data_IF_147589956744
#
_entry.id   IF_147589956744
#
_cell.length_a   1.000
_cell.length_b   1.000
_cell.length_c   1.000
_cell.angle_alpha   90.00
_cell.angle_beta   90.00
_cell.angle_gamma   90.00
#
_symmetry.space_group_name_H-M   'P 1'
#
loop_
_entity.id
_entity.type
_entity.pdbx_description
1 polymer ?
#
# COMPACT_ATOMS: atom_id res chain seq x y z
N UNK A 1 -0.59 -48.93 7.26
CA UNK A 1 0.70 -48.13 7.78
C UNK A 1 0.58 -47.38 6.77
N UNK A 2 0.20 -46.21 7.66
CA UNK A 2 0.40 -44.70 6.78
C UNK A 2 1.76 -44.16 6.22
N UNK A 3 2.05 -44.13 4.96
CA UNK A 3 3.07 -44.10 4.05
C UNK A 3 3.93 -42.25 5.19
N UNK A 4 5.16 -42.50 6.01
CA UNK A 4 5.38 -41.20 6.45
C UNK A 4 5.85 -39.83 5.98
N UNK A 5 5.25 -40.10 4.43
CA UNK A 5 4.98 -38.66 3.31
C UNK A 5 4.26 -39.06 2.06
N UNK A 6 4.25 -37.81 1.72
CA UNK A 6 3.44 -37.56 0.45
C UNK A 6 4.38 -37.49 -0.82
N UNK A 7 3.45 -38.24 -1.45
CA UNK A 7 3.85 -37.88 -3.35
C UNK A 7 3.44 -37.07 -3.74
N UNK A 8 4.78 -36.10 -4.42
CA UNK A 8 4.17 -35.35 -5.35
C UNK A 8 4.51 -35.32 -6.63
N UNK A 9 3.92 -35.52 -7.58
CA UNK A 9 4.19 -35.43 -8.98
C UNK A 9 4.10 -33.94 -10.05
N UNK A 10 5.21 -34.08 -10.38
CA UNK A 10 5.37 -32.09 -11.19
C UNK A 10 5.68 -32.75 -12.63
N UNK A 11 5.90 -31.69 -13.34
CA UNK A 11 5.91 -31.95 -15.06
C UNK A 11 7.17 -31.61 -14.83
N UNK A 12 7.40 -32.26 -15.61
CA UNK A 12 9.28 -32.05 -15.77
C UNK A 12 9.40 -32.19 -17.31
N UNK A 13 10.97 -31.24 -17.97
CA UNK A 13 10.86 -31.37 -19.48
C UNK A 13 11.62 -32.63 -19.89
N UNK A 14 11.74 -33.64 -18.82
CA UNK A 14 12.24 -35.04 -19.09
C UNK A 14 11.10 -35.81 -19.32
N UNK A 15 9.48 -35.42 -18.86
CA UNK A 15 8.68 -36.41 -18.34
C UNK A 15 9.02 -36.08 -16.73
N UNK A 16 7.41 -36.59 -16.21
CA UNK A 16 7.09 -36.09 -14.94
C UNK A 16 8.09 -36.74 -13.36
N UNK A 17 8.43 -35.92 -13.01
CA UNK A 17 9.11 -36.38 -11.49
C UNK A 17 8.51 -36.17 -10.15
N UNK A 18 8.31 -37.34 -9.84
CA UNK A 18 7.23 -37.64 -8.15
C UNK A 18 8.41 -37.63 -7.65
N UNK A 19 8.32 -36.35 -6.09
CA UNK A 19 9.36 -35.94 -5.04
C UNK A 19 8.61 -36.69 -3.87
N UNK A 20 8.95 -37.50 -2.84
CA UNK A 20 8.21 -37.52 -1.75
C UNK A 20 8.77 -36.62 -1.11
N UNK A 21 7.92 -36.03 0.16
CA UNK A 21 7.52 -35.18 0.70
C UNK A 21 7.48 -35.35 2.07
N UNK A 22 8.07 -35.73 3.43
CA UNK A 22 7.95 -35.85 4.61
C UNK A 22 6.89 -34.37 5.27
N UNK A 23 6.15 -34.95 6.35
CA UNK A 23 5.82 -33.80 7.09
C UNK A 23 6.87 -32.92 7.84
N UNK A 24 8.25 -32.87 7.69
CA UNK A 24 9.21 -31.96 8.41
C UNK A 24 9.98 -31.70 6.70
N UNK A 25 9.75 -31.64 5.65
CA UNK A 25 10.36 -31.15 4.33
C UNK A 25 9.12 -30.06 4.50
N UNK A 26 7.52 -30.41 4.96
CA UNK A 26 6.73 -29.37 4.18
C UNK A 26 7.09 -28.11 5.71
N UNK A 27 7.14 -28.97 6.60
CA UNK A 27 7.46 -27.47 7.97
C UNK A 27 8.89 -26.62 7.57
N UNK A 28 9.71 -27.22 7.13
CA UNK A 28 10.81 -27.03 6.53
C UNK A 28 10.30 -25.42 5.69
N UNK A 29 9.90 -26.19 4.58
CA UNK A 29 9.52 -25.43 3.35
C UNK A 29 9.22 -24.06 3.78
N UNK A 30 7.66 -24.37 5.08
CA UNK A 30 6.71 -22.95 5.66
C UNK A 30 7.64 -22.51 6.67
N UNK A 31 8.79 -22.88 7.21
CA UNK A 31 9.59 -22.09 8.29
C UNK A 31 10.94 -21.24 7.11
N UNK A 32 11.04 -22.13 5.82
CA UNK A 32 12.15 -21.36 5.53
C UNK A 32 12.32 -19.61 5.59
N UNK A 33 13.33 -19.22 6.15
CA UNK A 33 13.59 -17.96 6.54
C UNK A 33 13.84 -16.67 5.49
N UNK A 34 12.76 -16.69 4.06
CA UNK A 34 12.98 -15.89 3.06
C UNK A 34 13.14 -14.53 3.42
N UNK A 35 12.63 -13.98 3.74
CA UNK A 35 12.95 -12.43 4.45
C UNK A 35 14.87 -12.57 4.58
N UNK A 36 14.86 -13.76 5.33
CA UNK A 36 17.01 -13.33 5.97
C UNK A 36 17.70 -13.70 4.34
N UNK A 37 17.32 -14.64 3.15
CA UNK A 37 18.31 -14.56 2.34
C UNK A 37 17.73 -13.55 1.57
N UNK A 38 16.28 -12.64 1.24
CA UNK A 38 16.66 -12.07 0.21
C UNK A 38 16.88 -10.26 0.69
N UNK A 39 17.59 -10.22 2.11
CA UNK A 39 18.03 -8.97 2.62
C UNK A 39 19.51 -9.62 2.28
N UNK A 40 20.27 -10.80 2.14
CA UNK A 40 21.34 -11.13 1.39
C UNK A 40 21.90 -10.58 -0.15
N UNK A 41 21.01 -10.20 -0.81
CA UNK A 41 21.09 -10.38 -2.21
C UNK A 41 21.84 -8.59 -2.46
N UNK A 42 22.66 -8.13 -3.03
CA UNK A 42 23.35 -7.25 -3.18
C UNK A 42 22.10 -6.16 -3.41
N UNK A 43 22.65 -5.06 -2.86
CA UNK A 43 21.91 -3.73 -3.33
C UNK A 43 22.49 -3.22 -4.50
N UNK A 44 23.19 -3.50 -5.34
CA UNK A 44 23.69 -3.36 -6.83
C UNK A 44 23.19 -4.38 -7.52
N UNK A 45 22.08 -5.45 -6.99
CA UNK A 45 21.24 -6.62 -8.10
C UNK A 45 20.31 -5.89 -8.19
N UNK A 46 19.80 -5.50 -9.56
CA UNK A 46 18.42 -5.22 -10.05
C UNK A 46 17.56 -6.39 -10.02
N UNK A 47 16.32 -6.29 -9.81
CA UNK A 47 14.99 -7.31 -9.77
C UNK A 47 14.23 -7.01 -10.49
N UNK A 48 13.95 -8.22 -11.14
CA UNK A 48 12.66 -8.15 -11.42
C UNK A 48 11.75 -9.27 -10.93
N UNK A 49 10.58 -8.86 -10.43
CA UNK A 49 9.72 -9.76 -9.54
C UNK A 49 8.46 -10.03 -10.97
N UNK A 50 7.95 -11.34 -10.79
CA UNK A 50 6.26 -11.13 -11.37
C UNK A 50 5.30 -12.34 -10.37
N UNK A 51 4.44 -12.07 -10.45
CA UNK A 51 3.48 -12.59 -9.65
C UNK A 51 2.15 -12.65 -10.45
N UNK A 52 1.50 -13.45 -10.25
CA UNK A 52 0.21 -13.90 -10.94
C UNK A 52 -0.76 -13.44 -9.73
N UNK A 53 -1.70 -12.50 -10.37
CA UNK A 53 -2.51 -12.06 -8.90
C UNK A 53 -3.79 -13.00 -9.09
N UNK A 54 -3.85 -14.54 -9.58
CA UNK A 54 -4.74 -15.50 -9.81
C UNK A 54 -4.54 -16.88 -9.12
N UNK A 55 -2.69 -16.24 -8.34
CA UNK A 55 -1.90 -17.74 -8.43
C UNK A 55 -1.93 -18.18 -6.76
N UNK A 56 -2.91 -19.26 -6.82
CA UNK A 56 -3.57 -19.79 -5.76
C UNK A 56 -2.57 -20.85 -4.93
N UNK A 57 -1.29 -21.01 -5.04
CA UNK A 57 -0.04 -21.81 -4.57
C UNK A 57 1.00 -20.60 -3.60
N UNK A 58 0.96 -19.55 -4.31
CA UNK A 58 1.91 -18.57 -3.05
C UNK A 58 1.14 -17.57 -3.18
N UNK A 59 0.79 -16.69 -2.49
CA UNK A 59 0.25 -15.58 -1.84
C UNK A 59 0.91 -14.56 -2.24
N UNK A 60 -0.11 -13.42 -3.36
CA UNK A 60 0.66 -12.14 -3.49
C UNK A 60 1.47 -11.17 -2.57
N UNK A 61 1.24 -11.12 -1.33
CA UNK A 61 2.00 -10.84 -0.32
C UNK A 61 3.11 -10.94 0.15
N UNK A 62 3.52 -12.24 -0.62
CA UNK A 62 4.80 -12.88 -0.56
C UNK A 62 5.68 -11.92 -1.28
N UNK A 63 5.17 -11.60 -2.66
CA UNK A 63 5.87 -10.83 -3.35
C UNK A 63 5.84 -9.43 -3.14
N UNK A 64 4.65 -8.89 -2.66
CA UNK A 64 5.21 -7.84 -2.05
C UNK A 64 6.33 -7.27 -0.87
N UNK A 65 6.43 -8.54 0.06
CA UNK A 65 7.33 -8.76 1.38
C UNK A 65 8.70 -8.59 0.70
N UNK A 66 8.87 -9.57 -0.44
CA UNK A 66 10.50 -9.28 -1.32
C UNK A 66 10.51 -7.85 -1.17
N UNK A 67 9.29 -7.18 -1.96
CA UNK A 67 10.04 -5.83 -2.34
C UNK A 67 10.19 -5.21 -1.44
N UNK A 68 9.59 -5.30 -0.14
CA UNK A 68 9.81 -4.56 0.91
C UNK A 68 10.75 -4.54 1.90
N UNK A 69 11.45 -5.96 1.76
CA UNK A 69 12.86 -5.97 2.42
C UNK A 69 14.02 -5.99 1.41
N UNK A 70 13.87 -6.09 -0.17
CA UNK A 70 14.87 -5.70 -0.35
C UNK A 70 14.87 -3.63 -0.83
N UNK A 71 14.15 -3.17 -0.40
CA UNK A 71 13.70 -1.99 -0.92
C UNK A 71 14.12 -1.13 0.62
N UNK A 72 13.80 -2.00 1.54
CA UNK A 72 14.55 -1.27 3.06
C UNK A 72 15.75 -1.37 2.68
N UNK A 73 16.51 -1.55 2.28
CA UNK A 73 18.09 -1.67 2.17
C UNK A 73 18.37 -0.72 2.12
N UNK A 74 19.48 0.25 2.96
CA UNK A 74 19.90 1.44 2.96
C UNK A 74 20.82 1.86 1.65
N UNK A 75 21.65 1.04 1.12
CA UNK A 75 22.43 1.08 0.01
C UNK A 75 21.65 0.66 -1.12
N UNK A 76 20.15 0.61 -1.53
CA UNK A 76 19.46 -0.17 -2.79
C UNK A 76 19.32 1.31 -3.15
N UNK A 77 19.69 1.56 -4.55
CA UNK A 77 19.13 2.30 -5.47
C UNK A 77 17.51 1.90 -5.69
N UNK A 78 17.05 3.06 -5.65
CA UNK A 78 15.29 3.21 -6.19
C UNK A 78 15.33 2.65 -7.29
N UNK A 79 13.96 2.24 -7.75
CA UNK A 79 13.84 1.76 -9.15
C UNK A 79 14.77 0.77 -9.48
N UNK A 80 15.55 -0.43 -8.35
CA UNK A 80 16.13 -1.33 -8.99
C UNK A 80 15.66 -2.64 -8.37
N UNK A 81 14.20 -2.54 -7.68
CA UNK A 81 13.24 -3.55 -7.72
C UNK A 81 12.12 -3.40 -8.40
N UNK A 82 11.54 -3.72 -9.31
CA UNK A 82 10.34 -3.60 -9.61
C UNK A 82 9.33 -5.21 -9.58
N UNK A 83 8.30 -4.72 -8.99
CA UNK A 83 7.32 -5.72 -8.96
C UNK A 83 5.92 -6.01 -9.76
N UNK A 84 5.83 -6.95 -10.88
CA UNK A 84 5.18 -7.06 -11.70
C UNK A 84 4.06 -8.03 -11.74
N UNK A 85 2.66 -7.61 -11.34
CA UNK A 85 1.02 -8.23 -11.50
C UNK A 85 1.08 -8.69 -12.70
N UNK A 86 0.45 -9.87 -13.04
CA UNK A 86 0.01 -10.13 -14.53
C UNK A 86 -1.32 -10.87 -13.58
N UNK A 87 -2.15 -9.81 -14.34
CA UNK A 87 -3.82 -10.50 -13.66
C UNK A 87 -4.52 -11.42 -14.62
N UNK A 88 -5.26 -12.29 -13.55
CA UNK A 88 -5.12 -13.45 -13.87
C UNK A 88 -4.86 -14.62 -14.07
N UNK A 89 -3.62 -14.35 -13.77
CA UNK A 89 -2.39 -15.40 -14.10
C UNK A 89 -2.61 -16.30 -13.05
N UNK A 90 -2.19 -17.47 -12.81
CA UNK A 90 -1.75 -18.43 -12.01
C UNK A 90 -0.47 -18.56 -11.22
N UNK A 91 0.16 -19.44 -10.93
CA UNK A 91 1.46 -19.76 -10.59
C UNK A 91 2.52 -20.62 -11.98
N UNK A 92 1.87 -21.08 -12.63
CA UNK A 92 2.70 -21.70 -14.01
C UNK A 92 2.45 -20.67 -15.57
N UNK A 93 1.87 -19.64 -15.50
CA UNK A 93 2.61 -18.65 -16.12
C UNK A 93 2.04 -18.80 -17.76
N UNK A 94 1.05 -19.99 -17.62
CA UNK A 94 1.02 -20.00 -19.11
C UNK A 94 -0.21 -19.65 -20.08
N UNK A 95 -0.26 -19.49 -21.34
CA UNK A 95 -0.93 -19.58 -22.43
C UNK A 95 -0.67 -17.90 -22.90
N UNK A 96 -1.28 -16.81 -22.93
CA UNK A 96 -1.24 -15.22 -23.12
C UNK A 96 -0.28 -14.51 -21.93
N UNK A 97 -0.41 -15.35 -20.67
CA UNK A 97 0.38 -14.10 -19.49
C UNK A 97 2.09 -14.68 -19.70
N UNK A 98 2.07 -15.98 -20.32
CA UNK A 98 3.62 -16.38 -20.57
C UNK A 98 4.20 -15.00 -21.33
N UNK A 99 3.49 -14.88 -22.59
CA UNK A 99 3.39 -14.04 -24.07
C UNK A 99 3.63 -12.51 -22.71
N UNK A 100 2.97 -12.20 -22.20
CA UNK A 100 2.78 -10.97 -21.68
C UNK A 100 4.22 -10.70 -20.48
N UNK A 101 4.52 -11.73 -19.84
CA UNK A 101 5.74 -11.75 -18.99
C UNK A 101 6.79 -11.97 -19.77
N UNK A 102 7.21 -12.38 -20.83
CA UNK A 102 8.03 -12.52 -21.80
C UNK A 102 8.28 -11.11 -22.34
N UNK A 103 7.35 -10.13 -22.62
CA UNK A 103 7.75 -8.69 -22.97
C UNK A 103 7.62 -7.77 -21.86
N UNK A 104 7.52 -8.00 -20.96
CA UNK A 104 7.86 -6.90 -20.05
C UNK A 104 9.04 -7.28 -19.19
N UNK A 105 9.75 -8.38 -19.42
CA UNK A 105 10.98 -8.74 -19.15
C UNK A 105 11.99 -8.22 -19.85
N UNK A 106 11.75 -8.52 -21.07
CA UNK A 106 12.18 -8.06 -22.49
C UNK A 106 12.40 -6.50 -21.99
N UNK A 107 11.85 -5.47 -22.16
CA UNK A 107 11.48 -4.20 -21.88
C UNK A 107 12.21 -3.97 -20.96
N UNK A 108 12.33 -4.58 -19.62
CA UNK A 108 12.82 -4.58 -18.25
C UNK A 108 14.67 -4.39 -18.14
N UNK A 109 14.78 -6.03 -19.04
CA UNK A 109 16.29 -5.96 -19.56
C UNK A 109 16.74 -4.83 -20.65
N UNK A 110 16.10 -4.41 -21.73
CA UNK A 110 16.43 -3.07 -22.19
C UNK A 110 16.46 -1.94 -21.43
N UNK A 111 15.72 -1.75 -20.46
CA UNK A 111 16.44 -0.56 -19.79
C UNK A 111 17.28 -0.89 -18.18
N UNK A 112 17.80 -2.25 -18.50
CA UNK A 112 18.50 -2.28 -17.52
C UNK A 112 19.69 -2.03 -18.47
N UNK A 113 19.92 -2.50 -19.53
CA UNK A 113 21.06 -1.95 -20.42
C UNK A 113 21.93 -0.81 -20.86
N UNK A 114 20.53 0.12 -21.09
CA UNK A 114 20.18 1.47 -21.30
C UNK A 114 20.76 2.38 -20.26
N UNK A 115 21.02 2.10 -18.98
CA UNK A 115 21.31 2.78 -17.69
C UNK A 115 23.02 2.85 -17.55
N UNK A 116 23.56 2.64 -18.72
CA UNK A 116 24.62 3.85 -18.58
C UNK A 116 24.34 5.19 -18.79
N UNK A 117 23.14 5.43 -18.99
CA UNK A 117 22.62 7.13 -19.26
C UNK A 117 21.74 7.05 -17.49
N UNK A 118 22.03 8.43 -17.32
CA UNK A 118 21.68 8.67 -16.02
C UNK A 118 20.39 8.70 -16.21
N UNK A 119 20.09 7.68 -14.60
CA UNK A 119 18.63 7.61 -14.50
C UNK A 119 17.88 8.28 -14.67
N UNK A 120 16.33 8.06 -14.99
CA UNK A 120 15.26 9.52 -15.16
C UNK A 120 15.27 10.28 -13.55
N UNK A 121 15.11 11.11 -13.59
CA UNK A 121 15.04 11.75 -11.97
C UNK A 121 13.82 10.73 -11.78
N UNK A 122 14.12 10.24 -10.60
CA UNK A 122 13.37 9.34 -9.56
C UNK A 122 12.31 10.39 -9.41
N UNK A 123 10.72 9.56 -9.34
CA UNK A 123 9.61 10.22 -8.66
C UNK A 123 10.35 10.74 -7.10
N UNK A 124 10.32 12.06 -7.12
CA UNK A 124 11.01 12.70 -5.45
C UNK A 124 10.11 11.94 -4.54
N UNK A 125 9.08 10.60 -4.57
CA UNK A 125 8.60 10.23 -3.70
C UNK A 125 8.96 8.58 -3.36
N UNK A 126 10.30 7.66 -3.67
CA UNK A 126 10.70 7.02 -3.12
C UNK A 126 11.18 7.23 -1.34
N UNK A 127 10.74 6.04 -0.77
CA UNK A 127 11.46 6.01 0.39
C UNK A 127 12.72 6.72 0.67
N UNK A 128 13.23 7.60 0.80
CA UNK A 128 14.53 8.18 1.12
C UNK A 128 14.03 8.43 2.83
N UNK A 129 14.49 7.77 3.92
CA UNK A 129 14.53 8.33 5.63
C UNK A 129 14.57 10.22 5.06
N UNK A 130 14.28 10.45 5.51
CA UNK A 130 14.31 12.29 5.78
C UNK A 130 15.76 12.34 5.24
N UNK A 131 16.10 12.63 3.44
CA UNK A 131 17.16 13.31 3.99
C UNK A 131 17.41 14.41 4.69
N UNK A 132 18.98 14.13 5.24
CA UNK A 132 19.48 15.35 6.08
C UNK A 132 18.57 17.11 6.04
N UNK A 133 18.02 17.46 6.47
CA UNK A 133 16.65 18.83 6.10
C UNK A 133 15.99 18.84 5.59
N UNK A 134 14.92 17.74 5.59
CA UNK A 134 13.92 17.31 4.93
C UNK A 134 12.96 17.03 6.57
N UNK A 135 11.59 18.08 6.17
CA UNK A 135 10.41 17.68 7.23
C UNK A 135 9.88 17.07 6.93
N UNK A 136 9.23 16.05 8.35
CA UNK A 136 8.68 14.79 7.81
C UNK A 136 7.19 15.10 7.76
N UNK A 137 6.64 14.15 6.77
CA UNK A 137 5.33 13.88 6.58
C UNK A 137 4.49 12.74 7.66
N UNK A 138 3.69 13.82 8.82
CA UNK A 138 3.31 12.60 9.48
C UNK A 138 1.58 12.79 9.56
N UNK A 139 1.21 11.62 9.30
CA UNK A 139 -0.30 11.10 8.71
C UNK A 139 -1.28 10.65 10.34
N UNK A 140 -2.02 11.47 10.98
CA UNK A 140 -2.80 10.59 11.46
C UNK A 140 -4.32 10.55 10.79
N UNK A 141 -4.51 8.99 11.04
CA UNK A 141 -5.91 8.28 10.35
C UNK A 141 -6.62 7.96 12.06
N UNK A 142 -7.63 7.18 11.49
CA UNK A 142 -8.45 6.76 12.78
C UNK A 142 -9.77 6.78 12.09
N UNK A 143 -10.98 5.85 13.29
CA UNK A 143 -12.06 6.26 12.99
C UNK A 143 -13.11 7.87 12.87
N UNK A 144 -14.19 8.43 12.74
CA UNK A 144 -14.58 9.49 13.23
C UNK A 144 -14.82 9.81 14.60
N UNK A 145 -14.18 10.76 15.06
CA UNK A 145 -14.35 11.01 16.46
C UNK A 145 -13.11 10.27 16.98
N UNK A 146 -12.15 9.61 16.62
CA UNK A 146 -11.17 8.92 17.45
C UNK A 146 -10.70 9.74 18.20
N UNK A 147 -10.61 11.69 17.83
CA UNK A 147 -9.71 12.72 18.60
C UNK A 147 -8.65 13.05 18.13
N UNK A 148 -8.74 12.80 16.53
CA UNK A 148 -7.75 12.88 15.71
C UNK A 148 -7.70 14.31 15.94
N UNK A 149 -8.28 16.01 15.37
CA UNK A 149 -8.52 17.07 15.62
C UNK A 149 -7.46 17.19 16.33
N UNK A 150 -7.54 16.74 17.49
CA UNK A 150 -7.15 17.22 19.24
C UNK A 150 -5.94 17.01 18.75
N UNK A 151 -5.28 15.38 18.44
CA UNK A 151 -4.14 15.31 18.44
C UNK A 151 -2.82 15.86 17.76
N UNK A 152 -4.03 16.48 16.59
CA UNK A 152 -3.11 16.52 14.92
C UNK A 152 -3.24 18.25 15.41
N UNK A 153 -3.67 18.99 15.86
CA UNK A 153 -3.67 20.42 16.42
C UNK A 153 -2.34 20.75 17.31
N UNK A 154 -2.07 19.67 18.37
CA UNK A 154 -0.96 19.40 19.31
C UNK A 154 -0.12 18.85 18.34
N UNK A 155 0.29 18.04 17.58
CA UNK A 155 1.21 17.84 16.47
C UNK A 155 1.84 18.98 15.49
N UNK A 156 1.03 19.72 15.36
CA UNK A 156 1.71 21.01 14.50
C UNK A 156 1.86 22.09 15.19
N UNK A 157 0.78 22.17 16.73
CA UNK A 157 1.86 23.41 17.51
C UNK A 157 2.96 23.07 17.72
N UNK A 158 3.22 21.75 18.45
CA UNK A 158 4.73 21.35 19.07
C UNK A 158 5.48 21.48 17.81
N UNK A 159 5.27 20.62 16.58
CA UNK A 159 6.08 20.61 15.83
C UNK A 159 6.46 21.88 14.63
N UNK A 160 5.56 23.03 15.01
CA UNK A 160 5.74 23.81 13.75
C UNK A 160 5.16 23.88 12.74
N UNK A 161 4.66 22.30 12.35
CA UNK A 161 4.36 21.90 10.98
C UNK A 161 3.78 22.49 10.32
N UNK A 162 2.94 22.74 9.45
CA UNK A 162 2.24 22.43 8.20
C UNK A 162 1.13 21.90 8.40
N UNK A 163 -0.27 22.12 8.31
CA UNK A 163 -1.85 21.75 8.73
C UNK A 163 -2.08 20.92 7.12
N UNK A 164 -2.19 20.14 6.67
CA UNK A 164 -3.19 19.43 5.90
C UNK A 164 -3.99 18.67 6.06
N UNK A 165 -5.71 18.80 5.72
CA UNK A 165 -6.84 17.61 5.97
C UNK A 165 -7.06 17.19 4.99
N UNK A 166 -7.69 15.72 4.97
CA UNK A 166 -8.39 15.21 4.11
C UNK A 166 -9.81 15.13 4.34
N UNK A 167 -11.04 14.95 3.16
CA UNK A 167 -10.39 16.06 2.19
C UNK A 167 -10.48 17.13 2.54
N UNK A 168 -9.63 17.98 1.74
CA UNK A 168 -10.10 19.58 1.63
C UNK A 168 -10.97 20.07 0.76
N UNK A 169 -12.22 20.40 1.44
CA UNK A 169 -13.36 21.09 1.41
C UNK A 169 -13.30 21.96 0.99
N UNK A 170 -12.37 22.82 0.68
CA UNK A 170 -11.91 24.58 -0.08
C UNK A 170 -11.74 24.40 -1.61
N UNK A 171 -11.13 23.28 -1.81
CA UNK A 171 -11.01 22.84 -3.86
C UNK A 171 -12.21 22.77 -4.06
N UNK A 172 -12.27 22.30 -5.60
CA UNK A 172 -13.36 22.65 -6.57
C UNK A 172 -14.00 21.03 -6.18
N UNK A 173 -13.01 20.32 -6.12
CA UNK A 173 -13.05 18.51 -6.30
C UNK A 173 -13.75 18.09 -4.50
N UNK A 174 -12.75 19.30 -3.43
CA UNK A 174 -13.55 19.11 -2.47
C UNK A 174 -14.82 19.42 -1.84
N UNK A 175 -15.27 20.56 -2.60
CA UNK A 175 -16.76 20.76 -2.90
C UNK A 175 -17.76 19.75 -3.29
N UNK A 176 -17.12 19.10 -4.68
CA UNK A 176 -18.35 17.81 -4.80
C UNK A 176 -17.77 16.62 -3.49
N UNK A 177 -16.85 15.85 -3.15
CA UNK A 177 -17.12 15.21 -1.79
C UNK A 177 -17.67 15.91 -0.75
N UNK A 178 -17.73 17.07 -0.46
CA UNK A 178 -18.71 17.53 0.63
C UNK A 178 -19.82 17.77 0.40
N UNK A 179 -20.36 17.77 -0.80
CA UNK A 179 -22.14 17.44 -1.70
C UNK A 179 -22.29 15.94 -1.16
N UNK A 180 -21.45 15.21 -1.38
CA UNK A 180 -21.66 13.74 -1.28
C UNK A 180 -21.74 13.39 -0.06
N UNK A 181 -21.00 13.89 0.89
CA UNK A 181 -20.45 13.59 2.37
C UNK A 181 -22.01 14.27 3.13
N UNK A 182 -22.59 15.27 2.85
CA UNK A 182 -23.35 15.92 3.56
C UNK A 182 -25.03 15.48 3.03
N UNK A 183 -24.98 14.26 2.05
CA UNK A 183 -25.98 13.62 1.36
C UNK A 183 -26.87 14.74 0.39
N UNK A 184 -25.99 15.56 0.14
CA UNK A 184 -26.80 16.63 -1.23
C UNK A 184 -26.20 16.22 -2.50
N UNK A 185 -25.56 15.39 -2.66
CA UNK A 185 -25.70 14.40 -4.00
C UNK A 185 -25.01 12.48 -4.04
N UNK A 186 -25.58 12.38 -4.77
CA UNK A 186 -25.21 10.71 -4.78
C UNK A 186 -24.25 10.50 -5.69
N UNK A 187 -22.92 9.71 -5.51
CA UNK A 187 -21.77 9.61 -6.42
C UNK A 187 -21.51 7.81 -6.31
N UNK A 188 -21.62 7.34 -7.51
CA UNK A 188 -21.37 6.10 -7.48
C UNK A 188 -19.72 5.34 -6.81
N UNK A 189 -19.91 4.54 -6.09
CA UNK A 189 -18.70 4.32 -5.04
C UNK A 189 -17.33 4.29 -5.65
N UNK A 190 -17.07 3.97 -6.90
CA UNK A 190 -15.86 4.21 -7.66
C UNK A 190 -15.42 5.18 -7.60
N UNK A 191 -16.55 6.38 -8.46
CA UNK A 191 -16.59 7.89 -8.78
C UNK A 191 -15.80 8.47 -7.41
N UNK A 192 -16.80 8.43 -6.16
CA UNK A 192 -16.14 9.28 -5.48
C UNK A 192 -15.17 8.80 -4.86
N UNK A 193 -14.58 7.53 -4.66
CA UNK A 193 -13.43 7.28 -4.09
C UNK A 193 -12.01 7.48 -5.26
N UNK A 194 -11.78 7.29 -6.65
CA UNK A 194 -11.28 8.53 -7.44
C UNK A 194 -11.65 10.25 -6.88
N UNK A 195 -12.69 10.71 -7.10
CA UNK A 195 -12.58 12.45 -6.34
C UNK A 195 -11.89 12.43 -4.98
N UNK A 196 -11.83 11.59 -4.28
CA UNK A 196 -10.81 11.35 -2.68
C UNK A 196 -9.88 11.59 -3.15
N UNK A 197 -9.06 10.55 -4.10
CA UNK A 197 -7.73 10.31 -4.80
C UNK A 197 -6.53 11.64 -5.11
N UNK A 198 -8.05 12.06 -6.01
CA UNK A 198 -7.87 13.62 -6.80
C UNK A 198 -7.52 14.68 -6.01
N UNK A 199 -8.45 14.44 -4.62
CA UNK A 199 -8.46 15.69 -3.56
C UNK A 199 -6.82 15.51 -2.96
N UNK A 200 -6.53 14.36 -2.95
CA UNK A 200 -5.21 14.49 -2.48
C UNK A 200 -4.01 14.86 -3.04
N UNK A 201 -4.33 14.47 -4.70
CA UNK A 201 -3.23 14.89 -5.47
C UNK A 201 -3.06 16.35 -5.86
N UNK A 202 -4.56 17.09 -5.69
CA UNK A 202 -4.47 18.66 -5.37
C UNK A 202 -3.19 19.31 -4.52
N UNK A 203 -3.20 18.56 -3.83
CA UNK A 203 -2.12 19.22 -2.91
C UNK A 203 -0.63 18.62 -2.50
N UNK A 204 -0.29 17.39 -3.65
CA UNK A 204 0.83 16.95 -3.49
C UNK A 204 2.14 17.63 -3.35
N UNK A 205 2.11 18.57 -4.41
CA UNK A 205 3.12 19.52 -4.98
C UNK A 205 3.07 20.69 -3.43
N UNK A 206 2.78 21.47 -3.34
CA UNK A 206 2.57 21.91 -1.31
C UNK A 206 3.10 21.08 -0.65
N UNK A 207 2.61 20.29 -0.53
CA UNK A 207 2.96 18.82 0.50
C UNK A 207 4.76 18.99 0.35
N UNK A 208 5.28 18.86 -0.92
CA UNK A 208 6.35 17.95 -1.43
C UNK A 208 7.56 19.19 -1.03
N UNK A 209 7.07 20.60 -1.56
CA UNK A 209 7.52 21.82 -1.46
C UNK A 209 7.65 21.88 0.36
N UNK A 210 6.74 22.70 0.97
CA UNK A 210 7.15 22.84 2.34
C UNK A 210 7.99 21.30 3.07
N UNK A 211 8.25 20.21 2.43
CA UNK A 211 8.95 19.34 3.38
C UNK A 211 10.33 19.62 2.59
N UNK A 212 10.48 19.87 1.44
CA UNK A 212 11.83 20.33 1.08
C UNK A 212 12.48 21.64 1.55
N UNK A 213 11.67 22.41 2.29
CA UNK A 213 12.04 23.51 3.34
C UNK A 213 12.62 23.31 4.60
N UNK A 214 12.24 22.54 4.91
CA UNK A 214 12.60 21.25 6.58
C UNK A 214 11.74 21.56 7.44
N UNK A 215 10.51 21.67 7.01
CA UNK A 215 8.98 21.86 7.20
C UNK A 215 8.57 20.51 7.33
N UNK A 216 8.01 20.37 8.72
CA UNK A 216 7.47 19.52 8.87
C UNK A 216 5.77 19.47 8.14
N UNK A 217 5.28 18.86 7.98
CA UNK A 217 3.60 18.55 7.34
C UNK A 217 2.71 17.79 8.59
N UNK A 218 1.55 17.76 8.95
CA UNK A 218 0.81 16.66 9.41
C UNK A 218 -0.23 16.61 8.93
N UNK A 219 -1.09 15.70 8.51
CA UNK A 219 -2.02 15.53 7.83
C UNK A 219 -2.81 14.65 8.85
N UNK A 220 -4.12 15.08 8.49
CA UNK A 220 -5.35 14.81 9.38
C UNK A 220 -6.27 14.28 8.05
N UNK A 221 -6.17 12.59 8.19
CA UNK A 221 -6.29 11.56 7.26
C UNK A 221 -5.36 11.87 6.35
N UNK A 222 -5.45 10.89 5.03
CA UNK A 222 -4.35 10.50 4.21
C UNK A 222 -4.88 9.21 2.95
N UNK A 223 -4.42 8.83 2.12
CA UNK A 223 -4.49 7.71 1.91
C UNK A 223 -5.54 6.30 2.11
N UNK A 224 -5.07 5.91 3.37
CA UNK A 224 -5.18 5.16 4.29
C UNK A 224 -6.34 4.94 4.40
N UNK A 225 -7.41 6.49 4.93
CA UNK A 225 -8.59 6.81 4.96
C UNK A 225 -9.59 6.50 3.53
N UNK A 226 -8.85 6.56 2.69
CA UNK A 226 -8.82 6.70 1.55
C UNK A 226 -9.85 5.41 1.24
N UNK A 227 -8.81 4.29 1.21
CA UNK A 227 -9.00 2.78 0.85
C UNK A 227 -9.60 2.18 1.77
N UNK A 228 -9.76 2.36 3.56
CA UNK A 228 -10.72 1.23 4.77
C UNK A 228 -11.68 2.40 4.28
N UNK A 229 -12.28 3.09 3.58
CA UNK A 229 -13.57 3.44 3.50
C UNK A 229 -14.36 3.30 2.27
N UNK A 230 -13.51 2.93 1.26
CA UNK A 230 -13.85 2.48 -0.07
C UNK A 230 -13.82 0.68 -0.05
N UNK A 231 -12.65 0.00 0.55
CA UNK A 231 -12.95 -1.12 0.67
C UNK A 231 -13.98 -1.67 1.94
N UNK A 232 -14.07 -1.09 3.06
CA UNK A 232 -15.65 -1.18 3.50
C UNK A 232 -16.84 -1.38 2.94
N UNK A 233 -16.76 -0.58 1.66
CA UNK A 233 -18.21 -0.38 0.67
C UNK A 233 -17.65 -1.58 -0.16
N UNK A 234 -17.29 -2.78 0.09
CA UNK A 234 -16.85 -4.02 -0.74
C UNK A 234 -16.04 -3.57 -2.30
N UNK A 235 -15.33 -2.85 -2.76
CA UNK A 235 -14.57 -2.19 -3.28
C UNK A 235 -12.99 -3.12 -3.27
N UNK A 236 -12.60 -3.51 -4.35
CA UNK A 236 -11.43 -4.48 -4.31
C UNK A 236 -9.73 -3.67 -3.78
N UNK A 237 -9.29 -4.25 -3.15
CA UNK A 237 -8.15 -3.85 -1.97
C UNK A 237 -6.98 -3.12 -3.36
N UNK A 238 -7.19 -3.82 -4.28
CA UNK A 238 -6.11 -3.43 -5.51
C UNK A 238 -6.61 -2.29 -6.11
N UNK A 239 -7.20 -2.64 -6.20
CA UNK A 239 -8.13 -0.89 -7.35
C UNK A 239 -8.29 -0.18 -6.32
N UNK A 240 -8.18 -0.10 -4.97
CA UNK A 240 -8.11 0.94 -3.81
C UNK A 240 -7.00 1.52 -3.65
N UNK A 241 -5.91 1.00 -4.17
CA UNK A 241 -4.84 1.16 -4.16
C UNK A 241 -4.72 2.02 -5.40
N UNK A 242 -4.40 1.35 -6.23
CA UNK A 242 -4.12 2.14 -7.66
C UNK A 242 -3.93 3.85 -7.76
N UNK A 243 -5.35 4.57 -7.70
CA UNK A 243 -5.23 5.84 -7.53
C UNK A 243 -4.54 6.96 -6.99
N UNK A 244 -3.75 6.35 -5.92
CA UNK A 244 -2.85 6.76 -4.87
C UNK A 244 -1.48 6.17 -5.61
N UNK A 245 -1.36 5.78 -6.26
CA UNK A 245 0.17 5.28 -6.40
C UNK A 245 1.15 6.62 -6.91
N UNK A 246 1.91 6.81 -6.44
CA UNK A 246 2.60 8.31 -6.23
C UNK A 246 2.62 9.35 -5.60
N UNK A 247 2.00 9.40 -4.78
CA UNK A 247 1.79 9.67 -3.57
C UNK A 247 2.64 9.95 -2.33
N UNK A 248 3.10 11.17 -1.80
CA UNK A 248 4.36 10.08 -0.47
C UNK A 248 4.01 9.65 0.05
N UNK A 249 4.93 8.83 0.63
CA UNK A 249 4.53 7.63 1.41
C UNK A 249 4.80 8.64 2.91
N UNK A 250 3.59 8.88 4.10
CA UNK A 250 4.20 9.14 5.22
C UNK A 250 5.47 8.50 5.88
N UNK A 251 6.35 9.41 6.51
CA UNK A 251 7.16 8.88 6.99
C UNK A 251 6.78 8.44 8.49
N UNK A 252 5.71 9.46 9.25
CA UNK A 252 5.62 8.40 10.12
C UNK A 252 3.34 8.05 10.01
N UNK A 253 2.64 7.27 10.29
CA UNK A 253 1.34 7.02 10.59
C UNK A 253 0.84 6.77 12.02
N UNK A 254 0.10 7.45 12.49
CA UNK A 254 -0.43 7.46 13.79
C UNK A 254 -1.66 7.13 13.62
N UNK A 255 -2.26 5.65 13.85
CA UNK A 255 -3.57 5.12 13.76
C UNK A 255 -4.16 5.87 15.45
N UNK A 256 -5.34 6.18 15.49
CA UNK A 256 -6.21 6.29 16.86
C UNK A 256 -7.00 5.53 16.60
N UNK A 257 -7.21 4.78 17.28
CA UNK A 257 -7.79 3.17 17.39
C UNK A 257 -8.86 3.92 18.49
N UNK A 258 -10.24 3.31 18.64
CA UNK A 258 -11.00 3.65 19.66
C UNK A 258 -12.05 2.26 19.81
N UNK A 259 -12.47 2.14 20.86
CA UNK A 259 -13.29 1.09 21.12
C UNK A 259 -14.59 1.76 21.03
N UNK A 260 -15.64 1.24 20.40
CA UNK A 260 -16.88 1.06 20.07
C UNK A 260 -17.97 1.52 21.40
N UNK A 261 -17.53 1.23 22.74
CA UNK A 261 -18.35 1.82 23.74
C UNK A 261 -17.69 3.21 24.33
N UNK A 262 -16.50 3.64 23.76
CA UNK A 262 -15.86 4.93 23.92
C UNK A 262 -16.26 6.05 22.88
N UNK A 263 -16.61 5.44 21.53
CA UNK A 263 -17.25 5.88 19.88
C UNK A 263 -18.85 6.48 20.70
N UNK A 264 -19.41 5.07 21.46
CA UNK A 264 -21.13 5.61 21.20
C UNK A 264 -20.75 6.73 22.51
N UNK A 265 -19.72 6.83 23.59
CA UNK A 265 -20.21 7.71 24.21
C UNK A 265 -20.08 9.19 24.26
N UNK A 266 -19.25 9.29 22.93
CA UNK A 266 -18.57 10.56 22.74
C UNK A 266 -19.77 11.32 21.55
N UNK A 267 -20.68 12.10 21.85
CA UNK A 267 -22.32 12.70 21.82
C UNK A 267 -22.22 13.14 20.17
N UNK A 268 -23.47 12.77 19.18
CA UNK A 268 -23.83 13.16 18.01
C UNK A 268 -22.92 12.55 16.99
N UNK A 269 -23.88 11.37 16.96
CA UNK A 269 -23.70 10.37 15.55
C UNK A 269 -24.62 10.88 14.90
N UNK A 270 -24.34 11.14 13.80
CA UNK A 270 -25.66 10.93 12.28
C UNK A 270 -25.70 11.65 11.15
N UNK A 271 -24.97 13.09 11.22
CA UNK A 271 -25.45 13.90 9.80
C UNK A 271 -24.22 14.03 9.00
N UNK A 272 -23.53 12.90 9.05
CA UNK A 272 -22.66 12.71 7.61
C UNK A 272 -23.32 11.81 7.13
N UNK A 273 -22.83 11.47 5.56
CA UNK A 273 -23.02 9.67 4.87
C UNK A 273 -22.76 8.60 5.82
N UNK A 274 -21.21 8.88 6.46
CA UNK A 274 -20.18 7.62 6.70
C UNK A 274 -20.00 7.41 8.38
N UNK A 275 -21.47 8.47 8.85
CA UNK A 275 -21.38 8.59 10.67
C UNK A 275 -22.36 7.32 11.02
N UNK A 276 -22.33 6.18 10.10
CA UNK A 276 -23.36 5.36 11.07
C UNK A 276 -22.37 4.29 11.47
N UNK A 277 -23.15 3.62 12.63
CA UNK A 277 -22.06 3.38 13.86
C UNK A 277 -21.71 1.53 13.00
N UNK A 278 -22.44 0.95 12.58
CA UNK A 278 -22.30 0.10 11.69
C UNK A 278 -21.42 -0.17 10.51
N UNK A 279 -21.31 0.69 10.10
CA UNK A 279 -20.30 1.24 8.61
C UNK A 279 -18.71 1.19 9.64
N UNK A 280 -19.05 2.44 10.36
CA UNK A 280 -17.98 2.70 11.02
C UNK A 280 -16.93 1.02 11.78
N UNK A 281 -18.04 0.50 11.99
CA UNK A 281 -17.24 -0.45 12.46
C UNK A 281 -16.59 -1.58 11.11
N UNK A 282 -17.32 -1.72 10.17
CA UNK A 282 -16.28 -2.56 9.17
C UNK A 282 -15.12 -1.36 8.65
N UNK A 283 -15.73 -0.39 8.75
CA UNK A 283 -14.03 1.19 8.70
C UNK A 283 -12.94 0.43 9.12
N UNK A 284 -13.28 0.01 10.58
CA UNK A 284 -12.26 0.39 11.85
C UNK A 284 -11.70 -1.54 11.29
N UNK A 285 -12.31 -2.47 11.19
CA UNK A 285 -12.02 -3.94 10.81
C UNK A 285 -11.05 -3.94 9.67
N UNK A 286 -11.68 -2.89 8.86
CA UNK A 286 -10.83 -2.49 7.19
C UNK A 286 -10.08 -2.13 7.55
N UNK A 287 -9.51 -1.15 8.58
CA UNK A 287 -8.17 -0.40 9.02
C UNK A 287 -7.20 -1.32 9.48
N UNK A 288 -7.49 -2.23 10.30
CA UNK A 288 -6.84 -3.08 10.96
C UNK A 288 -5.89 -4.38 10.14
N UNK A 289 -7.11 -4.64 9.06
CA UNK A 289 -6.75 -5.40 7.89
C UNK A 289 -5.79 -4.31 7.09
N UNK A 290 -5.72 -3.57 6.86
CA UNK A 290 -5.04 -2.21 5.94
C UNK A 290 -3.84 -1.98 6.75
N UNK A 291 -3.45 -1.99 7.99
CA UNK A 291 -2.23 -1.53 8.76
C UNK A 291 -1.13 -2.74 9.20
N UNK A 292 -1.84 -4.16 8.57
CA UNK A 292 -0.58 -4.95 8.21
C UNK A 292 0.01 -4.60 7.00
N UNK A 293 -0.39 -3.82 6.22
CA UNK A 293 0.34 -3.74 4.72
C UNK A 293 1.03 -2.16 4.81
N UNK A 294 0.80 -1.24 5.59
CA UNK A 294 1.42 -0.20 6.41
C UNK A 294 2.67 -0.11 7.08
N UNK A 295 2.60 -1.55 7.72
CA UNK A 295 3.64 -1.81 9.01
C UNK A 295 4.66 -2.25 8.42
N UNK A 296 4.78 -3.25 7.36
CA UNK A 296 5.70 -3.40 6.21
C UNK A 296 6.14 -2.33 4.87
#
# INVERSE_FOLDING_TARGET
KEKGYYEMTFPGRNGPRTVQMTRQDFIDGCEFPTPAYVKRVPSSVQMFIAHGTADAIVPMIDSADFVNVLTAQPTRRPGTVQLNLLEGCDHNYLGKHREVLIERVMRWLALCQATEVAPPPTPAWVNHGPPSGRGALIVVEGLDRAGKSTQVDRLVQTLHARLVKFPDRTTQIGGMINAYLTNASDIPDEAIHLLFSANRWEVIDPIMQTLATGQSVVCDRYAFSGIAYSRAKGLDLTWCLSPDVGIPMPDVTIFLDLDEATAASRSAYGDERYEKQAFQRVVRETFLDVEHLVQQ
#
